data_IF_202097702405
#
_entry.id   IF_202097702405
#
_cell.length_a   1.000
_cell.length_b   1.000
_cell.length_c   1.000
_cell.angle_alpha   90.00
_cell.angle_beta   90.00
_cell.angle_gamma   90.00
#
_symmetry.space_group_name_H-M   'P 1'
#
loop_
_entity.id
_entity.type
_entity.pdbx_description
1 polymer ?
#
# COMPACT_ATOMS: atom_id res chain seq x y z
N UNK A 1 15.25 -2.73 -4.35
CA UNK A 1 14.87 -1.32 -3.64
C UNK A 1 13.33 -0.98 -4.75
N UNK A 2 12.38 -0.36 -4.10
CA UNK A 2 11.26 -0.24 -5.28
C UNK A 2 11.27 1.34 -4.83
N UNK A 3 10.81 1.38 -5.78
CA UNK A 3 10.65 3.39 -6.36
C UNK A 3 9.27 3.43 -6.01
N UNK A 4 8.41 4.16 -4.75
CA UNK A 4 7.48 4.50 -4.50
C UNK A 4 7.11 6.16 -4.79
N UNK A 5 5.65 6.10 -5.41
CA UNK A 5 5.53 7.22 -6.37
C UNK A 5 3.94 8.15 -5.43
N UNK A 6 3.91 9.07 -5.38
CA UNK A 6 2.74 9.86 -4.51
C UNK A 6 2.69 9.81 -2.94
N UNK A 7 4.16 9.83 -2.17
CA UNK A 7 4.14 9.51 -1.44
C UNK A 7 3.39 10.51 -0.38
N UNK A 8 3.30 12.08 -1.19
CA UNK A 8 2.36 12.92 -0.73
C UNK A 8 1.24 12.57 -0.05
N UNK A 9 0.79 11.19 -0.96
CA UNK A 9 -0.67 11.12 -0.33
C UNK A 9 -0.39 10.08 1.37
N UNK A 10 0.76 9.86 1.36
CA UNK A 10 0.82 9.33 2.87
C UNK A 10 0.97 10.37 3.94
N UNK A 11 1.61 11.30 3.72
CA UNK A 11 2.05 12.50 4.09
C UNK A 11 0.71 13.51 4.75
N UNK A 12 -0.31 13.68 3.42
CA UNK A 12 -1.22 13.87 3.90
C UNK A 12 -2.89 12.91 4.73
N UNK A 13 -2.60 12.08 4.44
CA UNK A 13 -3.40 11.29 5.12
C UNK A 13 -3.42 10.29 6.77
N UNK A 14 -1.66 10.84 6.97
CA UNK A 14 -1.16 10.99 8.24
C UNK A 14 -1.82 12.39 8.95
N UNK A 15 -1.42 13.53 8.47
CA UNK A 15 -2.11 14.84 9.16
C UNK A 15 -3.37 14.71 9.65
N UNK A 16 -4.47 14.02 8.63
CA UNK A 16 -5.91 13.94 9.08
C UNK A 16 -5.87 12.69 9.88
N UNK A 17 -5.08 11.23 9.76
CA UNK A 17 -5.43 10.60 10.90
C UNK A 17 -4.01 10.23 11.62
N UNK A 18 -4.10 10.72 12.63
CA UNK A 18 -2.24 10.82 13.21
C UNK A 18 -2.06 10.11 13.95
N UNK A 19 -2.86 8.69 14.44
CA UNK A 19 -2.43 7.21 14.60
C UNK A 19 -2.26 6.41 13.68
N UNK A 20 -2.39 7.02 12.32
CA UNK A 20 -1.91 6.22 11.15
C UNK A 20 -0.82 6.60 10.48
N UNK A 21 0.15 7.65 11.17
CA UNK A 21 1.82 7.75 11.02
C UNK A 21 2.26 6.32 10.84
N UNK A 22 2.40 6.45 12.02
CA UNK A 22 3.50 5.16 12.18
C UNK A 22 3.95 3.99 11.62
N UNK A 23 2.08 3.53 11.50
CA UNK A 23 2.05 2.13 10.65
C UNK A 23 2.23 2.90 9.16
N UNK A 24 1.66 3.67 8.67
CA UNK A 24 2.12 4.74 7.20
C UNK A 24 3.75 4.18 6.99
N UNK A 25 4.19 4.84 8.41
CA UNK A 25 5.84 4.80 7.80
C UNK A 25 6.60 3.73 8.22
N UNK A 26 6.31 2.63 8.57
CA UNK A 26 6.87 1.51 8.91
C UNK A 26 6.22 0.73 7.22
N UNK A 27 5.16 0.40 6.84
CA UNK A 27 5.02 0.24 5.49
C UNK A 27 5.67 0.84 4.68
N UNK A 28 6.09 2.30 4.78
CA UNK A 28 6.74 2.93 3.39
C UNK A 28 8.41 2.47 3.42
N UNK A 29 8.63 2.23 4.46
CA UNK A 29 10.02 1.91 4.71
C UNK A 29 10.11 0.38 4.28
N UNK A 30 9.35 -0.42 4.72
CA UNK A 30 9.42 -1.78 4.11
C UNK A 30 9.02 -2.27 2.54
N UNK A 31 8.35 -1.17 2.10
CA UNK A 31 8.35 -1.16 0.68
C UNK A 31 9.63 -0.75 0.02
N UNK A 32 10.13 0.87 0.35
CA UNK A 32 11.20 1.27 0.10
C UNK A 32 12.36 0.45 -0.27
N UNK A 33 12.73 -0.69 1.00
CA UNK A 33 13.92 -1.41 1.16
C UNK A 33 13.56 -2.86 0.72
N UNK A 34 12.78 -2.95 0.03
CA UNK A 34 12.40 -4.21 -0.20
C UNK A 34 12.57 -4.37 -2.12
N UNK A 35 12.83 -5.38 -2.63
CA UNK A 35 13.21 -6.02 -4.20
C UNK A 35 12.26 -6.96 -4.25
N UNK A 36 11.21 -7.05 -4.62
CA UNK A 36 10.34 -8.01 -5.15
C UNK A 36 10.08 -8.29 -6.60
N UNK A 37 10.09 -9.11 -6.89
CA UNK A 37 9.98 -9.17 -8.64
C UNK A 37 8.75 -9.72 -9.34
N UNK A 38 7.71 -10.47 -8.25
CA UNK A 38 6.40 -10.41 -8.66
C UNK A 38 5.69 -10.39 -7.11
N UNK A 39 4.28 -10.95 -7.36
CA UNK A 39 3.04 -11.02 -6.26
C UNK A 39 3.88 -11.79 -5.25
N UNK A 40 4.23 -13.19 -5.80
CA UNK A 40 4.39 -14.01 -4.67
C UNK A 40 5.48 -14.13 -3.79
N UNK A 41 6.70 -13.56 -4.22
CA UNK A 41 7.84 -12.86 -3.59
C UNK A 41 7.13 -11.59 -2.10
N UNK A 42 6.26 -10.79 -2.75
CA UNK A 42 5.75 -9.87 -1.86
C UNK A 42 4.97 -10.07 -1.16
N UNK A 43 4.00 -11.32 -1.00
CA UNK A 43 2.83 -11.66 -0.67
C UNK A 43 3.71 -12.34 0.78
N UNK A 44 5.15 -12.63 0.48
CA UNK A 44 5.69 -13.76 1.70
C UNK A 44 6.19 -12.37 2.87
N UNK A 45 6.48 -11.04 2.24
CA UNK A 45 6.48 -10.14 3.11
C UNK A 45 5.78 -9.38 4.45
N UNK A 46 4.09 -9.73 3.89
CA UNK A 46 3.26 -8.76 3.95
C UNK A 46 2.10 -10.02 4.36
N UNK A 47 1.58 -9.95 5.71
CA UNK A 47 0.93 -11.00 5.71
C UNK A 47 -0.53 -10.90 5.28
N UNK A 48 -0.68 -9.48 4.87
CA UNK A 48 -2.02 -9.23 4.81
C UNK A 48 -1.99 -8.54 3.34
N UNK A 49 -2.30 -8.93 2.10
CA UNK A 49 -2.02 -8.23 0.73
C UNK A 49 -3.15 -9.38 -0.26
N UNK A 50 -3.74 -8.26 -1.01
CA UNK A 50 -4.84 -8.91 -2.13
C UNK A 50 -4.30 -8.45 -2.96
N UNK A 51 -4.05 -9.42 -4.38
CA UNK A 51 -4.36 -8.88 -5.57
C UNK A 51 -5.59 -8.58 -6.38
N UNK A 52 -6.06 -7.33 -6.64
CA UNK A 52 -7.32 -7.45 -7.14
C UNK A 52 -7.72 -7.14 -8.62
N UNK A 53 -6.35 -7.46 -9.66
CA UNK A 53 -6.13 -7.13 -10.77
C UNK A 53 -6.17 -5.92 -11.27
N UNK A 54 -5.75 -5.67 -12.96
CA UNK A 54 -5.17 -5.00 -13.27
C UNK A 54 -3.86 -4.11 -12.53
N UNK A 55 -3.02 -5.09 -11.68
CA UNK A 55 -1.74 -4.50 -11.56
C UNK A 55 -2.08 -3.98 -10.55
N UNK A 56 -3.11 -3.94 -9.55
CA UNK A 56 -3.78 -3.46 -8.22
C UNK A 56 -3.40 -4.21 -7.37
N UNK A 57 -3.07 -4.14 -6.00
CA UNK A 57 -3.05 -4.56 -4.93
C UNK A 57 -3.35 -3.49 -3.47
N UNK A 58 -4.08 -4.40 -2.62
CA UNK A 58 -4.24 -3.95 -1.20
C UNK A 58 -3.66 -4.08 -0.22
N UNK A 59 -2.88 -3.71 0.47
CA UNK A 59 -2.21 -3.77 1.67
C UNK A 59 -3.72 -3.43 2.81
N UNK A 60 -3.77 -4.31 3.97
CA UNK A 60 -4.44 -3.89 4.84
C UNK A 60 -3.13 -3.47 6.19
N UNK A 61 -3.57 -2.15 6.38
CA UNK A 61 -2.34 -1.82 7.56
C UNK A 61 -3.08 -1.29 9.24
N UNK A 62 -2.46 -1.68 9.86
CA UNK A 62 -2.47 -1.36 11.28
C UNK A 62 -4.00 -2.40 11.65
N UNK A 63 -3.27 -3.58 10.83
CA UNK A 63 -4.27 -4.60 11.41
C UNK A 63 -5.28 -4.58 10.64
N UNK A 64 -6.55 -4.34 10.61
CA UNK A 64 -7.36 -3.99 9.39
C UNK A 64 -8.37 -2.93 9.41
N UNK A 65 -7.82 -1.18 10.32
CA UNK A 65 -8.11 -0.88 10.12
C UNK A 65 -7.99 0.14 9.14
N UNK A 66 -7.11 0.18 8.40
CA UNK A 66 -6.83 1.02 6.98
C UNK A 66 -6.27 0.08 5.80
N UNK A 67 -6.51 0.41 4.45
CA UNK A 67 -6.96 -0.02 3.23
C UNK A 67 -5.97 0.36 2.61
N UNK A 68 -4.41 0.56 1.70
CA UNK A 68 -3.98 1.07 1.06
C UNK A 68 -4.12 0.58 -0.46
N UNK A 69 -4.23 0.98 -1.18
CA UNK A 69 -4.25 0.49 -3.11
C UNK A 69 -3.36 0.92 -3.20
N UNK A 70 -2.67 0.24 -4.30
CA UNK A 70 -1.24 0.41 -4.98
C UNK A 70 -1.27 -0.23 -6.13
N UNK A 71 -0.93 0.02 -7.10
CA UNK A 71 -0.57 -0.15 -8.35
C UNK A 71 0.92 -0.45 -8.76
N UNK A 72 1.43 -2.29 -8.96
CA UNK A 72 2.74 -2.06 -8.53
C UNK A 72 3.17 -2.84 -10.49
N UNK A 73 4.12 -1.95 -10.75
CA UNK A 73 4.64 -2.69 -11.96
C UNK A 73 6.38 -3.19 -11.56
N UNK A 74 6.52 -4.56 -11.14
CA UNK A 74 7.04 -5.59 -10.68
C UNK A 74 8.86 -5.11 -11.54
N UNK A 75 8.10 -4.84 -12.81
CA UNK A 75 9.43 -5.19 -14.03
C UNK A 75 9.92 -4.09 -13.58
N UNK A 76 9.80 -2.62 -13.56
CA UNK A 76 10.86 -1.41 -12.92
C UNK A 76 10.33 -1.26 -11.53
N UNK A 77 10.24 -1.92 -10.48
CA UNK A 77 10.08 -1.78 -9.23
C UNK A 77 10.11 -0.38 -8.40
N UNK A 78 7.78 -0.61 -9.26
CA UNK A 78 7.94 0.79 -9.05
C UNK A 78 6.28 0.48 -8.41
N UNK A 79 6.33 1.21 -7.62
CA UNK A 79 4.84 1.74 -6.90
C UNK A 79 4.18 2.76 -7.15
N UNK A 80 2.80 2.67 -7.57
CA UNK A 80 2.36 3.85 -7.45
C UNK A 80 0.84 3.86 -6.03
N UNK A 81 1.10 4.75 -5.18
CA UNK A 81 -0.04 4.49 -4.12
C UNK A 81 -1.11 5.39 -4.49
N UNK A 82 -2.51 5.03 -4.73
CA UNK A 82 -3.43 4.99 -5.37
C UNK A 82 -4.36 5.45 -4.52
N UNK A 83 -4.73 4.73 -3.72
CA UNK A 83 -5.49 5.30 -2.39
C UNK A 83 -5.28 4.84 -0.81
N UNK A 84 -6.16 5.51 0.03
CA UNK A 84 -5.17 5.10 1.38
C UNK A 84 -6.81 5.66 2.13
N UNK A 85 -7.50 4.89 3.21
CA UNK A 85 -8.33 4.99 3.11
C UNK A 85 -8.82 3.66 4.94
N UNK A 86 -10.22 4.12 5.56
CA UNK A 86 -10.68 2.94 6.58
C UNK A 86 -11.22 2.24 6.03
N UNK A 87 -11.18 1.05 6.72
CA UNK A 87 -11.90 -0.06 5.81
C UNK A 87 -13.32 0.10 5.25
N UNK A 88 -13.93 1.25 6.72
CA UNK A 88 -15.58 1.83 5.39
C UNK A 88 -15.17 2.50 4.14
N UNK A 89 -14.14 3.29 4.05
CA UNK A 89 -13.83 4.36 2.74
C UNK A 89 -14.23 3.32 1.88
N UNK A 90 -13.00 2.20 1.82
CA UNK A 90 -12.35 1.08 1.30
C UNK A 90 -14.10 0.59 0.50
N UNK A 91 -14.90 0.21 1.36
CA UNK A 91 -16.43 -0.31 1.22
C UNK A 91 -17.27 0.14 0.49
N UNK A 92 -16.81 1.65 0.11
CA UNK A 92 -17.53 2.13 -0.97
C UNK A 92 -16.82 2.61 -2.02
N UNK A 93 -15.61 2.37 -2.61
CA UNK A 93 -15.14 2.24 -3.91
C UNK A 93 -14.67 0.90 -4.45
N UNK A 94 -14.67 0.61 -5.59
CA UNK A 94 -14.54 -0.27 -6.44
C UNK A 94 -12.82 -0.12 -6.74
N UNK A 95 -11.85 -1.21 -5.81
CA UNK A 95 -10.22 -1.11 -6.08
C UNK A 95 -9.60 -1.48 -7.15
N UNK A 96 -10.35 -2.67 -8.47
CA UNK A 96 -10.23 -2.73 -9.68
C UNK A 96 -11.17 -2.09 -10.88
#
# INVERSE_FOLDING_TARGET
>A
MMVIISKSILNKYGEGYPESKESLLNWYLKVKNGNWSNFHELKRSFNSIDAVGNNRYVFNIKGNQYRLIALIIFETRTLFILFIGTHENYNKIEAS
#
